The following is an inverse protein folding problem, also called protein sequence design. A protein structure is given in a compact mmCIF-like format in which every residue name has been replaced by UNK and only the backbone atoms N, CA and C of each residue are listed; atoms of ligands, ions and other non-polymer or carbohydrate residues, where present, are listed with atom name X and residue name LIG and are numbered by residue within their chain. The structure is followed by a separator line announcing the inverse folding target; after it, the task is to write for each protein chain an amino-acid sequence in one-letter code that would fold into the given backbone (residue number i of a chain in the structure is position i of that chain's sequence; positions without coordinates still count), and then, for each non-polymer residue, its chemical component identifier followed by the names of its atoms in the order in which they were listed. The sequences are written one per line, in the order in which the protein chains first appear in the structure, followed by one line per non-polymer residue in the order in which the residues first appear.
data_IF_358396745748
#
_entry.id   IF_358396745748
#
_cell.length_a   1.000
_cell.length_b   1.000
_cell.length_c   1.000
_cell.angle_alpha   90.00
_cell.angle_beta   90.00
_cell.angle_gamma   90.00
#
_symmetry.space_group_name_H-M   'P 1'
#
loop_
_entity.id
_entity.type
_entity.pdbx_description
1 polymer ?
#
# COMPACT_ATOMS: atom_id res chain seq x y z
N UNK A 1 12.36 13.76 -9.00
CA UNK A 1 11.10 14.58 -7.70
C UNK A 1 10.12 13.06 -7.34
N UNK A 2 10.41 13.05 -5.67
CA UNK A 2 10.13 11.58 -5.54
C UNK A 2 8.46 12.30 -4.99
N UNK A 3 7.36 11.83 -5.06
CA UNK A 3 6.39 12.46 -4.66
C UNK A 3 5.87 11.80 -3.28
N UNK A 4 4.85 12.74 -2.78
CA UNK A 4 4.64 11.99 -1.50
C UNK A 4 3.51 10.95 -1.62
N UNK A 5 3.70 9.90 -0.50
CA UNK A 5 3.05 8.72 -0.33
C UNK A 5 1.84 8.74 -1.14
N UNK A 6 0.96 9.78 -0.95
CA UNK A 6 -0.46 10.17 -0.77
C UNK A 6 -0.62 10.34 -2.37
N UNK A 7 0.15 11.30 -2.65
CA UNK A 7 -0.27 11.85 -4.48
C UNK A 7 0.32 10.69 -4.94
N UNK A 8 1.70 9.90 -4.97
CA UNK A 8 1.86 8.53 -5.50
C UNK A 8 0.67 7.78 -5.43
N UNK A 9 -0.22 7.12 -4.61
CA UNK A 9 -1.02 6.33 -4.46
C UNK A 9 -2.01 6.95 -5.50
N UNK A 10 -2.48 8.01 -5.72
CA UNK A 10 -3.86 8.71 -6.23
C UNK A 10 -3.46 8.51 -7.72
N UNK A 11 -1.90 9.41 -8.12
CA UNK A 11 -1.81 8.63 -9.57
C UNK A 11 -1.44 7.20 -10.18
N UNK A 12 -1.02 6.25 -9.33
CA UNK A 12 -1.03 5.37 -9.42
C UNK A 12 -2.53 4.32 -9.28
N UNK A 13 -3.69 4.93 -9.32
CA UNK A 13 -4.83 4.27 -9.41
C UNK A 13 -4.77 3.28 -7.62
N UNK A 14 -3.92 3.77 -6.76
CA UNK A 14 -3.86 2.76 -5.58
C UNK A 14 -4.93 2.90 -4.65
N UNK A 15 -5.96 2.63 -4.11
CA UNK A 15 -7.02 2.79 -3.20
C UNK A 15 -6.43 2.51 -1.92
N UNK A 16 -6.06 3.36 -1.00
CA UNK A 16 -5.34 3.31 0.32
C UNK A 16 -6.17 4.25 1.12
N UNK A 17 -6.45 3.06 2.28
CA UNK A 17 -7.21 3.33 3.32
C UNK A 17 -5.89 3.96 4.48
N UNK A 18 -6.10 4.80 5.13
CA UNK A 18 -4.96 5.73 5.92
C UNK A 18 -5.14 5.07 7.52
N UNK A 19 -5.17 4.85 8.21
CA UNK A 19 -5.33 4.53 9.83
C UNK A 19 -4.45 4.73 10.74
N UNK A 20 -4.15 6.15 11.47
CA UNK A 20 -2.84 6.29 11.90
C UNK A 20 -1.44 6.11 11.71
N UNK A 21 -0.95 5.03 12.06
CA UNK A 21 0.75 4.84 10.80
C UNK A 21 0.15 3.49 9.87
N UNK A 22 -0.75 2.72 9.68
CA UNK A 22 -0.98 1.68 9.18
C UNK A 22 -1.86 2.12 7.41
N UNK A 23 -1.47 1.74 6.45
CA UNK A 23 -1.98 2.10 5.61
C UNK A 23 -2.88 0.44 5.00
N UNK A 24 -3.77 0.38 4.70
CA UNK A 24 -4.31 -0.88 3.90
C UNK A 24 -4.97 -0.36 2.19
N UNK A 25 -4.43 -1.67 1.65
CA UNK A 25 -4.80 -1.36 0.41
C UNK A 25 -6.09 -2.19 -0.23
N UNK A 26 -6.87 -1.33 -0.98
CA UNK A 26 -7.79 -2.16 -1.27
C UNK A 26 -7.77 -2.39 -2.53
N UNK A 27 -8.15 -3.91 -2.85
CA UNK A 27 -7.61 -4.58 -4.54
C UNK A 27 -9.32 -5.59 -4.65
N UNK A 28 -9.24 -5.69 -5.80
CA UNK A 28 -10.67 -6.41 -6.52
C UNK A 28 -10.10 -7.72 -6.44
N UNK A 29 -8.65 -7.94 -6.64
CA UNK A 29 -7.80 -9.72 -6.69
C UNK A 29 -7.13 -9.58 -5.97
N UNK A 30 -6.35 -10.95 -5.71
CA UNK A 30 -5.14 -10.87 -4.82
C UNK A 30 -4.09 -10.30 -6.14
N UNK A 31 -3.81 -10.50 -7.89
CA UNK A 31 -2.74 -10.19 -8.86
C UNK A 31 -3.12 -8.47 -8.57
N UNK A 32 -4.01 -7.75 -8.40
CA UNK A 32 -3.90 -6.49 -8.14
C UNK A 32 -3.15 -5.55 -6.75
N UNK A 33 -3.55 -6.40 -5.84
CA UNK A 33 -3.34 -6.43 -4.35
C UNK A 33 -1.71 -6.33 -4.52
N UNK A 34 -1.05 -8.07 -5.07
CA UNK A 34 0.76 -8.10 -4.73
C UNK A 34 1.05 -6.56 -6.06
N UNK A 35 0.59 -6.59 -7.08
CA UNK A 35 1.06 -5.30 -8.15
C UNK A 35 0.87 -3.95 -7.04
N UNK A 36 0.15 -3.64 -6.80
CA UNK A 36 -0.65 -2.50 -6.18
C UNK A 36 0.90 -2.79 -4.93
N UNK A 37 0.88 -3.37 -4.31
CA UNK A 37 1.49 -3.80 -2.69
C UNK A 37 3.58 -3.79 -3.05
N UNK A 38 3.57 -4.33 -4.61
CA UNK A 38 5.41 -3.95 -4.62
C UNK A 38 4.89 -2.84 -5.46
N UNK A 39 4.71 -1.77 -6.06
CA UNK A 39 5.03 -0.44 -6.37
C UNK A 39 4.81 0.45 -5.22
N UNK A 40 3.74 0.45 -4.47
CA UNK A 40 4.04 1.21 -3.66
C UNK A 40 4.99 1.07 -2.28
N UNK A 41 5.49 -0.08 -2.41
CA UNK A 41 7.10 -0.45 -1.62
C UNK A 41 8.68 -0.07 -2.04
N UNK A 42 8.41 -0.25 -3.48
CA UNK A 42 9.13 0.33 -3.94
C UNK A 42 9.29 2.07 -4.15
N UNK A 43 8.19 2.91 -3.92
CA UNK A 43 7.76 4.11 -3.76
C UNK A 43 8.48 4.39 -2.67
N UNK A 44 7.78 3.58 -1.37
CA UNK A 44 8.52 3.90 -0.05
C UNK A 44 10.25 4.05 0.06
N UNK A 45 10.51 2.58 -0.87
CA UNK A 45 11.96 2.87 -0.55
C UNK A 45 12.57 3.82 -1.12
N UNK A 46 12.18 4.08 -2.39
CA UNK A 46 12.90 5.65 -3.12
C UNK A 46 12.84 6.81 -2.34
N UNK A 47 11.89 6.43 -0.80
CA UNK A 47 11.66 7.65 -0.34
C UNK A 47 12.74 7.34 1.02
N UNK A 48 13.32 6.42 0.89
CA UNK A 48 14.06 5.99 2.53
C UNK A 48 12.93 5.91 3.66
N UNK A 49 11.96 5.34 3.30
CA UNK A 49 10.90 4.90 4.38
C UNK A 49 10.99 3.74 4.50
N UNK A 50 11.03 2.91 5.61
CA UNK A 50 10.97 1.61 6.15
C UNK A 50 9.49 0.88 6.59
N UNK A 51 8.87 0.32 5.89
CA UNK A 51 7.67 -0.46 6.33
C UNK A 51 8.11 -1.58 7.44
N UNK A 52 6.85 -1.63 8.61
CA UNK A 52 7.24 -2.52 10.03
C UNK A 52 7.00 -3.58 9.74
N UNK A 53 7.79 -4.65 8.75
CA UNK A 53 7.08 -6.04 8.24
C UNK A 53 6.74 -7.07 9.41
N UNK A 54 7.06 -6.41 10.58
CA UNK A 54 7.10 -7.25 11.71
C UNK A 54 5.30 -6.91 12.62
N UNK A 55 4.75 -5.88 12.36
CA UNK A 55 3.02 -5.63 12.12
C UNK A 55 1.93 -5.56 10.85
N UNK A 56 2.92 -5.96 9.99
CA UNK A 56 2.14 -6.16 9.04
C UNK A 56 1.88 -7.53 8.35
N UNK A 57 0.27 -7.56 8.53
CA UNK A 57 -0.58 -8.88 7.82
C UNK A 57 -0.94 -9.08 6.85
N UNK A 58 -0.41 -9.92 5.51
CA UNK A 58 0.10 -10.36 4.68
C UNK A 58 -1.30 -11.31 4.11
N UNK A 59 -2.33 -11.53 5.02
CA UNK A 59 -3.68 -12.45 4.22
C UNK A 59 -4.93 -11.22 4.59
N UNK A 60 -5.50 -11.43 3.43
CA UNK A 60 -6.74 -10.81 3.73
C UNK A 60 -7.80 -11.19 5.13
N UNK A 61 -7.74 -10.61 6.26
CA UNK A 61 -8.12 -10.79 7.19
C UNK A 61 -9.94 -10.08 7.44
N UNK A 62 -10.24 -9.21 6.03
CA UNK A 62 -11.60 -8.96 6.38
C UNK A 62 -12.12 -8.76 5.00
N UNK A 63 -13.17 -9.88 4.85
CA UNK A 63 -13.74 -9.81 3.54
C UNK A 63 -14.97 -8.98 3.37
N UNK A 64 -15.10 -7.55 2.96
CA UNK A 64 -16.41 -6.90 3.06
C UNK A 64 -17.06 -7.62 2.16
N UNK A 65 -18.46 -8.21 2.45
CA UNK A 65 -19.51 -8.80 1.73
C UNK A 65 -20.77 -7.63 1.43
#
# INVERSE_FOLDING_TARGET
LSLAPRTFTKQMGIRILNYLGDWLILAQSEAELISHRTLLLSHLESLALRVSFGKGTLSPSQRIS
#
